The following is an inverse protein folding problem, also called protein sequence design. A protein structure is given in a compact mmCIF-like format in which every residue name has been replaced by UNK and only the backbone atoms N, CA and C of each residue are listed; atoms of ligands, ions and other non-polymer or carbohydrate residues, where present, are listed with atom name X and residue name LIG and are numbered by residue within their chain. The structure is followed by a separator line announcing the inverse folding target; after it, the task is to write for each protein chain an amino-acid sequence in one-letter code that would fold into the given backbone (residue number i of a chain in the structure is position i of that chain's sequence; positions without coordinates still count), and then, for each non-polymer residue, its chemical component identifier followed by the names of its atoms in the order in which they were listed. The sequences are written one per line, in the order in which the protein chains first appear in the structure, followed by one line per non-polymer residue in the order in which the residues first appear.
data_IF_301834938324
#
_entry.id   IF_301834938324
#
_cell.length_a   1.000
_cell.length_b   1.000
_cell.length_c   1.000
_cell.angle_alpha   90.00
_cell.angle_beta   90.00
_cell.angle_gamma   90.00
#
_symmetry.space_group_name_H-M   'P 1'
#
loop_
_entity.id
_entity.type
_entity.pdbx_description
1 polymer ?
#
# COMPACT_ATOMS: atom_id res chain seq x y z
N UNK A 1 23.53 -10.67 -27.07
CA UNK A 1 22.95 -10.86 -26.36
C UNK A 1 23.24 -12.49 -25.63
N UNK A 2 23.77 -12.32 -24.51
CA UNK A 2 24.37 -13.76 -23.91
C UNK A 2 23.86 -13.58 -22.13
N UNK A 3 23.37 -15.16 -22.03
CA UNK A 3 23.27 -15.20 -20.10
C UNK A 3 24.70 -15.38 -19.59
N UNK A 4 25.36 -15.40 -18.54
CA UNK A 4 26.25 -15.67 -17.87
C UNK A 4 25.91 -15.61 -16.29
N UNK A 5 26.82 -16.04 -15.00
CA UNK A 5 26.55 -15.75 -14.02
C UNK A 5 28.10 -14.48 -13.83
N UNK A 6 28.03 -13.59 -13.35
CA UNK A 6 28.96 -12.86 -13.12
C UNK A 6 28.83 -12.11 -11.63
N UNK A 7 30.68 -11.92 -11.36
CA UNK A 7 30.93 -11.61 -10.20
C UNK A 7 30.11 -10.41 -9.82
N UNK A 8 29.20 -9.87 -8.84
CA UNK A 8 28.59 -8.82 -8.62
C UNK A 8 29.94 -7.51 -7.88
N UNK A 9 30.66 -7.66 -7.75
CA UNK A 9 31.99 -6.98 -7.03
C UNK A 9 32.62 -6.63 -8.43
N UNK A 10 32.67 -7.10 -9.74
CA UNK A 10 33.28 -6.86 -10.81
C UNK A 10 32.47 -5.87 -11.98
N UNK A 11 30.97 -5.62 -11.51
CA UNK A 11 29.84 -4.87 -11.81
C UNK A 11 30.36 -3.52 -11.76
N UNK A 12 30.28 -2.77 -12.69
CA UNK A 12 30.54 -0.99 -12.47
C UNK A 12 28.93 -0.32 -12.63
N UNK A 13 29.17 0.93 -11.99
CA UNK A 13 27.57 1.46 -12.68
C UNK A 13 27.97 2.91 -12.92
N UNK A 14 27.40 3.30 -14.18
CA UNK A 14 27.40 4.88 -14.80
C UNK A 14 26.36 5.49 -13.97
N UNK A 15 26.97 6.51 -13.53
CA UNK A 15 25.81 7.61 -12.95
C UNK A 15 26.04 8.87 -13.77
N UNK A 16 26.20 8.72 -14.53
CA UNK A 16 25.86 9.72 -16.02
C UNK A 16 24.07 9.52 -16.26
N UNK A 17 23.68 8.54 -16.49
CA UNK A 17 22.23 8.35 -16.20
C UNK A 17 21.53 7.73 -15.59
N UNK A 18 22.40 7.10 -14.40
CA UNK A 18 21.48 6.37 -13.35
C UNK A 18 21.48 7.44 -12.35
N UNK A 19 20.12 7.34 -11.73
CA UNK A 19 20.10 7.66 -10.13
C UNK A 19 21.39 6.70 -9.25
N UNK A 20 21.56 7.50 -7.80
CA UNK A 20 21.89 6.64 -6.97
C UNK A 20 21.52 5.96 -6.23
N UNK A 21 22.12 4.46 -5.76
CA UNK A 21 21.30 3.42 -5.06
C UNK A 21 21.09 3.97 -4.21
N UNK A 22 19.85 3.83 -3.61
CA UNK A 22 18.99 4.43 -2.59
C UNK A 22 19.22 3.42 -1.47
N UNK A 23 19.93 3.59 -0.57
CA UNK A 23 20.11 2.84 0.64
C UNK A 23 18.62 2.05 2.00
N UNK A 24 17.63 3.04 1.31
CA UNK A 24 16.42 1.93 1.76
C UNK A 24 15.70 1.04 0.95
N UNK A 25 15.99 1.39 -0.24
CA UNK A 25 15.88 0.27 -1.24
C UNK A 25 16.58 -1.09 -0.73
N UNK A 26 17.91 -0.98 -0.90
CA UNK A 26 18.59 -1.67 -0.73
C UNK A 26 18.67 -2.83 0.96
N UNK A 27 17.95 -1.96 1.78
CA UNK A 27 17.62 -2.74 3.29
C UNK A 27 16.52 -2.96 3.10
N UNK A 28 15.46 -2.79 2.30
CA UNK A 28 14.04 -3.36 2.05
C UNK A 28 14.31 -4.82 1.50
N UNK A 29 15.24 -4.80 0.39
CA UNK A 29 15.81 -5.89 -0.63
C UNK A 29 16.55 -7.12 0.33
N UNK A 30 17.24 -6.95 1.66
CA UNK A 30 18.06 -7.62 2.24
C UNK A 30 17.36 -8.04 3.45
N UNK A 31 16.67 -7.05 3.94
CA UNK A 31 15.55 -7.52 4.96
C UNK A 31 14.33 -8.96 4.21
N UNK A 32 13.89 -8.57 2.85
CA UNK A 32 12.98 -9.95 2.69
C UNK A 32 13.32 -10.59 1.10
N UNK A 33 14.90 -10.85 1.94
CA UNK A 33 15.70 -12.03 0.39
C UNK A 33 15.13 -13.27 0.33
N UNK A 34 14.59 -13.54 -1.37
CA UNK A 34 14.25 -14.55 -1.52
C UNK A 34 14.86 -14.84 -3.03
N UNK A 35 15.92 -16.20 -2.76
CA UNK A 35 16.70 -16.59 -4.11
C UNK A 35 15.46 -16.85 -4.87
N UNK A 36 14.51 -17.23 -4.59
CA UNK A 36 13.53 -17.57 -6.20
C UNK A 36 13.14 -16.48 -6.68
N UNK A 37 12.90 -15.31 -5.70
CA UNK A 37 12.98 -13.92 -6.51
C UNK A 37 14.03 -13.52 -7.53
N UNK A 38 14.95 -14.10 -7.08
CA UNK A 38 15.85 -13.02 -7.73
C UNK A 38 16.04 -13.13 -9.27
N UNK A 39 15.93 -12.37 -10.09
CA UNK A 39 15.46 -12.16 -11.40
C UNK A 39 17.03 -11.60 -11.69
N UNK A 40 17.50 -12.01 -13.10
CA UNK A 40 18.69 -11.17 -13.41
C UNK A 40 18.71 -10.03 -13.96
N UNK A 41 19.92 -9.48 -13.34
CA UNK A 41 20.46 -8.24 -13.83
C UNK A 41 21.01 -8.35 -15.22
N UNK A 42 21.35 -6.86 -15.83
CA UNK A 42 20.58 -6.51 -17.22
C UNK A 42 22.46 -5.62 -17.24
N UNK A 43 23.33 -5.89 -17.71
CA UNK A 43 24.50 -5.42 -18.76
C UNK A 43 25.15 -5.18 -18.99
N UNK A 44 25.64 -4.44 -19.51
CA UNK A 44 26.32 -4.07 -21.10
C UNK A 44 27.72 -3.82 -20.89
N UNK A 45 28.33 -4.97 -21.67
CA UNK A 45 29.92 -5.27 -21.90
C UNK A 45 30.46 -4.43 -22.65
N UNK A 46 31.34 -3.38 -22.43
CA UNK A 46 31.88 -2.41 -23.01
C UNK A 46 32.92 -2.67 -23.78
N UNK A 47 33.64 -2.08 -24.65
CA UNK A 47 34.75 -2.11 -25.38
C UNK A 47 35.79 -3.12 -24.93
N UNK A 48 36.08 -2.08 -23.66
CA UNK A 48 37.24 -2.26 -22.55
C UNK A 48 37.22 -3.57 -21.67
N UNK A 49 36.12 -4.18 -22.26
CA UNK A 49 35.30 -5.49 -21.63
C UNK A 49 34.99 -5.54 -20.46
N UNK A 50 34.76 -4.51 -19.51
CA UNK A 50 34.31 -4.25 -18.16
C UNK A 50 32.53 -4.25 -18.48
N UNK A 51 31.86 -4.44 -17.30
CA UNK A 51 30.57 -4.40 -17.04
C UNK A 51 30.10 -3.51 -16.27
N UNK A 52 29.09 -3.06 -17.15
CA UNK A 52 28.27 -2.02 -16.64
C UNK A 52 26.66 -2.31 -16.12
N UNK A 53 26.34 -1.82 -15.09
CA UNK A 53 24.97 -2.57 -14.84
C UNK A 53 24.04 -1.95 -15.12
N UNK A 54 22.88 -1.47 -15.85
CA UNK A 54 21.72 -1.01 -16.70
C UNK A 54 20.73 -1.33 -15.79
N UNK A 55 20.46 -2.45 -15.45
CA UNK A 55 19.43 -2.41 -14.22
C UNK A 55 19.44 -3.37 -13.08
N UNK A 56 19.49 -3.23 -12.16
CA UNK A 56 19.47 -4.08 -10.95
C UNK A 56 20.19 -3.64 -9.95
N UNK A 57 20.70 -1.99 -9.80
CA UNK A 57 21.62 -1.79 -9.29
C UNK A 57 21.24 -1.77 -7.66
N UNK A 58 20.12 -1.36 -7.12
CA UNK A 58 19.88 -2.00 -5.82
C UNK A 58 19.93 -3.82 -5.64
N UNK A 59 19.86 -4.31 -6.34
CA UNK A 59 19.63 -5.89 -6.32
C UNK A 59 21.42 -6.23 -6.39
N UNK A 60 21.90 -5.72 -6.95
CA UNK A 60 23.49 -5.86 -6.82
C UNK A 60 24.04 -5.10 -5.70
N UNK A 61 23.83 -4.50 -5.26
CA UNK A 61 23.89 -3.52 -4.00
C UNK A 61 24.09 -4.46 -2.62
N UNK A 62 22.52 -4.83 -2.86
CA UNK A 62 21.89 -6.25 -1.82
C UNK A 62 22.57 -7.27 -1.88
N UNK A 63 22.99 -7.60 -3.01
CA UNK A 63 23.83 -8.63 -3.02
C UNK A 63 25.40 -9.09 -2.47
N UNK A 64 26.02 -7.61 -2.68
CA UNK A 64 27.36 -7.19 -2.28
C UNK A 64 27.02 -7.18 -0.67
N UNK A 65 25.91 -6.83 -0.48
CA UNK A 65 25.73 -6.51 1.18
C UNK A 65 25.36 -7.97 1.97
N UNK A 66 25.14 -8.86 1.16
CA UNK A 66 24.50 -10.49 1.80
C UNK A 66 25.74 -11.01 1.41
N UNK A 67 27.43 -10.34 1.04
CA UNK A 67 28.43 -11.71 0.54
C UNK A 67 28.04 -12.30 -0.35
N UNK A 68 26.69 -12.16 -1.39
CA UNK A 68 26.33 -13.19 -2.19
C UNK A 68 27.37 -12.90 -3.56
N UNK A 69 28.53 -13.50 -3.94
CA UNK A 69 29.54 -12.83 -4.91
C UNK A 69 28.74 -13.10 -6.22
N UNK A 70 27.66 -14.08 -6.48
CA UNK A 70 27.31 -14.20 -8.03
C UNK A 70 25.78 -13.87 -8.32
N UNK A 71 25.61 -13.30 -9.65
CA UNK A 71 24.33 -12.74 -9.81
C UNK A 71 24.33 -13.62 -11.44
N UNK A 72 22.99 -13.88 -12.04
CA UNK A 72 22.80 -13.95 -13.13
C UNK A 72 22.44 -13.09 -13.70
N UNK A 73 22.89 -12.81 -15.35
CA UNK A 73 23.12 -11.59 -15.68
C UNK A 73 22.97 -11.60 -17.46
N UNK A 74 21.98 -10.89 -17.84
CA UNK A 74 21.72 -10.58 -18.68
C UNK A 74 22.41 -9.58 -19.81
N UNK A 75 23.76 -10.05 -20.94
CA UNK A 75 24.45 -9.57 -21.18
C UNK A 75 24.54 -8.93 -22.72
N UNK A 76 24.93 -7.68 -22.95
CA UNK A 76 24.84 -7.31 -24.04
C UNK A 76 25.93 -6.40 -24.16
N UNK A 77 26.27 -6.77 -25.52
CA UNK A 77 27.51 -6.31 -26.10
C UNK A 77 27.42 -5.05 -27.59
N UNK A 78 28.06 -4.04 -27.51
CA UNK A 78 28.62 -3.41 -28.94
C UNK A 78 27.48 -2.44 -28.62
N UNK A 79 26.92 -2.22 -27.57
CA UNK A 79 26.04 -0.42 -26.62
C UNK A 79 26.67 0.55 -26.76
N UNK A 80 26.47 1.95 -27.65
CA UNK A 80 26.96 2.98 -27.20
C UNK A 80 26.14 3.50 -25.43
N UNK A 81 26.92 4.09 -25.09
CA UNK A 81 26.28 4.96 -23.77
C UNK A 81 24.80 5.68 -24.13
N UNK A 82 24.42 5.80 -25.05
CA UNK A 82 23.20 5.90 -25.84
C UNK A 82 22.47 5.31 -25.84
N UNK A 83 22.62 4.07 -26.32
CA UNK A 83 21.60 2.86 -26.16
C UNK A 83 21.34 2.23 -24.70
N UNK A 84 22.74 2.57 -23.77
CA UNK A 84 22.70 2.00 -22.48
C UNK A 84 21.29 3.01 -22.31
N UNK A 85 21.56 4.10 -21.86
CA UNK A 85 20.13 5.16 -21.15
C UNK A 85 18.92 4.67 -21.87
N UNK A 86 18.62 5.02 -23.16
CA UNK A 86 17.54 4.33 -23.71
C UNK A 86 17.29 3.60 -23.09
N UNK A 87 17.50 2.44 -22.83
CA UNK A 87 17.56 1.31 -22.41
C UNK A 87 16.79 1.33 -20.87
N UNK A 88 18.31 2.21 -20.31
CA UNK A 88 17.54 2.21 -18.70
C UNK A 88 16.05 2.98 -18.67
N UNK A 89 15.79 3.76 -19.39
CA UNK A 89 14.32 5.03 -19.65
C UNK A 89 13.68 3.82 -19.92
N UNK A 90 13.54 2.80 -21.01
CA UNK A 90 12.36 2.14 -21.12
C UNK A 90 12.28 0.66 -20.12
N UNK A 91 13.54 0.28 -19.13
CA UNK A 91 12.95 -0.63 -18.32
C UNK A 91 12.41 0.71 -17.03
N UNK A 92 12.56 1.35 -16.66
CA UNK A 92 12.12 2.25 -15.45
C UNK A 92 10.87 2.34 -16.24
N UNK A 93 9.96 2.44 -17.18
CA UNK A 93 8.52 2.89 -17.61
C UNK A 93 8.10 1.71 -16.72
N UNK A 94 8.64 0.54 -17.08
CA UNK A 94 7.41 -0.69 -16.33
C UNK A 94 6.68 0.09 -15.05
N UNK A 95 5.70 0.03 -14.94
CA UNK A 95 4.90 0.50 -13.72
C UNK A 95 4.60 -0.97 -12.75
N UNK A 96 5.15 -0.33 -11.66
CA UNK A 96 4.56 -1.29 -10.07
C UNK A 96 3.54 -1.93 -10.73
N UNK A 97 3.43 -3.28 -10.02
CA UNK A 97 2.07 -3.91 -9.61
C UNK A 97 1.29 -3.13 -9.21
N UNK A 98 0.06 -3.38 -8.50
CA UNK A 98 -0.99 -2.49 -7.67
C UNK A 98 -0.78 -3.28 -6.57
N UNK A 99 -1.29 -3.04 -5.25
CA UNK A 99 -1.47 -3.50 -4.08
C UNK A 99 -2.20 -4.69 -4.12
N UNK A 100 -3.67 -4.42 -5.08
CA UNK A 100 -5.04 -5.21 -5.19
C UNK A 100 -3.99 -6.86 -5.91
N UNK A 101 -3.21 -6.46 -6.73
CA UNK A 101 -2.45 -7.39 -7.74
C UNK A 101 -1.62 -8.46 -6.56
N UNK A 102 -0.69 -7.62 -5.95
CA UNK A 102 0.30 -7.94 -5.05
C UNK A 102 -0.22 -8.57 -4.15
N UNK A 103 -1.96 -7.84 -3.56
CA UNK A 103 -2.44 -8.61 -2.48
C UNK A 103 -3.44 -10.42 -2.90
N UNK A 104 -3.57 -10.11 -4.17
CA UNK A 104 -4.61 -11.48 -4.82
C UNK A 104 -3.13 -12.31 -4.97
N UNK A 105 -1.83 -12.40 -5.31
CA UNK A 105 -0.88 -12.60 -5.48
C UNK A 105 -0.54 -13.35 -3.56
N UNK A 106 -0.03 -12.73 -2.93
CA UNK A 106 0.06 -13.20 -1.63
C UNK A 106 -1.19 -13.83 -1.00
N UNK A 107 -2.04 -13.62 -1.18
CA UNK A 107 -3.56 -14.77 -0.74
C UNK A 107 -3.36 -16.25 -1.62
N UNK A 108 -3.70 -16.13 -2.73
CA UNK A 108 -2.92 -17.30 -3.51
C UNK A 108 -2.01 -18.18 -2.75
N UNK A 109 -1.00 -17.80 -2.16
CA UNK A 109 0.66 -18.28 -1.82
C UNK A 109 0.22 -18.34 -0.47
N UNK A 110 -1.02 -18.76 0.04
CA UNK A 110 -1.16 -18.51 1.63
C UNK A 110 -0.68 -17.63 2.70
N UNK A 111 -0.36 -16.52 2.17
CA UNK A 111 0.18 -15.26 3.33
C UNK A 111 -0.88 -15.24 4.46
N UNK A 112 -0.34 -15.29 5.54
CA UNK A 112 -0.71 -15.18 6.90
C UNK A 112 -1.74 -14.28 6.92
N UNK A 113 -1.29 -12.74 6.46
CA UNK A 113 -2.21 -11.59 6.49
C UNK A 113 -2.54 -11.22 5.68
N UNK A 114 -2.45 -12.01 4.77
CA UNK A 114 -3.64 -11.84 3.07
C UNK A 114 -4.60 -12.53 3.45
N UNK A 115 -4.64 -13.80 3.64
CA UNK A 115 -5.60 -14.64 3.82
C UNK A 115 -6.83 -14.17 5.19
N UNK A 116 -6.36 -13.63 6.53
CA UNK A 116 -6.72 -12.79 7.36
C UNK A 116 -7.36 -11.77 6.92
N UNK A 117 -6.90 -10.79 6.38
CA UNK A 117 -7.56 -9.78 5.09
C UNK A 117 -8.98 -10.54 4.32
N UNK A 118 -8.45 -11.14 3.82
CA UNK A 118 -9.76 -12.12 3.03
C UNK A 118 -10.81 -12.21 3.52
N UNK A 119 -10.55 -13.03 4.95
CA UNK A 119 -11.27 -13.53 5.58
C UNK A 119 -12.59 -12.52 6.41
N UNK A 120 -11.44 -11.83 6.58
CA UNK A 120 -11.99 -10.11 7.29
C UNK A 120 -13.26 -9.72 6.68
N UNK A 121 -12.95 -9.45 5.28
CA UNK A 121 -13.35 -8.89 4.34
C UNK A 121 -15.08 -9.86 3.80
N UNK A 122 -14.91 -11.53 4.03
CA UNK A 122 -15.61 -12.33 3.37
C UNK A 122 -17.06 -12.19 4.41
N UNK A 123 -16.09 -12.24 5.95
CA UNK A 123 -17.35 -12.42 7.50
C UNK A 123 -18.14 -11.02 7.51
N UNK A 124 -17.39 -9.81 6.72
CA UNK A 124 -17.99 -8.51 6.72
C UNK A 124 -19.29 -8.73 5.69
N UNK A 125 -19.19 -9.81 4.74
CA UNK A 125 -20.00 -9.96 3.51
C UNK A 125 -19.99 -8.85 2.55
N UNK A 126 -18.50 -9.09 2.57
CA UNK A 126 -18.05 -8.23 1.02
C UNK A 126 -17.41 -8.83 0.37
N UNK A 127 -16.61 -8.32 -0.64
CA UNK A 127 -15.64 -9.21 -1.88
C UNK A 127 -14.56 -8.41 -1.79
N UNK A 128 -13.20 -8.85 -2.26
CA UNK A 128 -11.99 -7.62 -2.63
C UNK A 128 -12.16 -7.75 -3.83
N UNK A 129 -12.56 -6.46 -5.00
CA UNK A 129 -11.86 -6.44 -6.32
C UNK A 129 -10.75 -6.27 -6.62
N UNK A 130 -9.62 -7.35 -6.89
CA UNK A 130 -8.35 -7.58 -6.95
C UNK A 130 -8.05 -6.75 -8.08
N UNK A 131 -9.24 -7.05 -9.04
CA UNK A 131 -8.63 -6.53 -10.35
C UNK A 131 -9.28 -4.96 -10.67
N UNK A 132 -10.11 -4.54 -9.73
CA UNK A 132 -10.57 -2.70 -9.56
C UNK A 132 -11.20 -2.58 -10.93
N UNK A 133 -11.93 -3.51 -11.39
CA UNK A 133 -12.83 -3.29 -12.27
C UNK A 133 -14.63 -3.59 -12.58
N UNK A 134 -14.63 -3.76 -10.92
CA UNK A 134 -16.37 -3.87 -10.71
C UNK A 134 -16.30 -2.92 -9.23
N UNK A 135 -17.47 -2.09 -9.77
CA UNK A 135 -18.48 -0.83 -9.66
C UNK A 135 -19.87 -1.18 -8.67
N UNK A 136 -19.44 -2.49 -8.40
CA UNK A 136 -21.16 -3.03 -7.78
C UNK A 136 -21.15 -2.55 -5.82
N UNK A 137 -21.86 -2.79 -5.88
CA UNK A 137 -21.87 -2.75 -4.32
C UNK A 137 -21.32 -4.19 -3.80
N UNK A 138 -21.33 -3.79 -2.66
CA UNK A 138 -20.21 -5.00 -1.82
C UNK A 138 -18.67 -5.23 -1.89
N UNK A 139 -18.17 -4.34 -2.86
CA UNK A 139 -16.63 -4.76 -3.38
C UNK A 139 -15.82 -3.55 -2.71
N UNK A 140 -14.76 -4.27 -2.29
CA UNK A 140 -13.61 -3.32 -1.99
C UNK A 140 -12.57 -3.24 -3.01
N UNK A 141 -12.15 -1.86 -3.20
CA UNK A 141 -11.21 -1.52 -4.12
C UNK A 141 -9.93 -1.47 -3.20
N UNK A 142 -10.20 -1.02 -2.63
CA UNK A 142 -9.00 0.14 -1.43
C UNK A 142 -7.96 -1.22 -0.43
N UNK A 143 -7.37 -2.09 -1.41
CA UNK A 143 -6.48 -3.48 -0.61
C UNK A 143 -5.72 -2.99 0.27
N UNK A 144 -4.85 -1.69 -0.22
CA UNK A 144 -3.75 -1.39 0.33
C UNK A 144 -4.40 -0.32 2.05
N UNK A 145 -5.68 -0.32 2.07
CA UNK A 145 -6.44 0.44 3.14
C UNK A 145 -6.75 -0.97 3.93
N UNK A 146 -7.25 -1.78 3.50
CA UNK A 146 -7.69 -3.16 4.23
C UNK A 146 -5.86 -3.78 4.88
N UNK A 147 -4.81 -3.61 4.32
CA UNK A 147 -3.81 -4.29 4.68
C UNK A 147 -3.09 -3.36 5.89
N UNK A 148 -3.01 -1.86 5.82
CA UNK A 148 -3.16 -1.09 6.93
C UNK A 148 -3.62 -0.52 8.33
N UNK A 149 -4.84 -1.17 7.69
CA UNK A 149 -5.84 -1.70 9.35
C UNK A 149 -5.48 -2.85 9.76
N UNK A 150 -5.57 -3.92 8.87
CA UNK A 150 -5.16 -5.15 9.68
C UNK A 150 -3.88 -5.44 10.50
N UNK A 151 -2.99 -4.50 10.06
CA UNK A 151 -1.24 -4.17 10.02
C UNK A 151 -1.52 -3.22 11.31
N UNK A 152 -2.39 -2.84 11.70
CA UNK A 152 -2.72 -1.84 12.52
C UNK A 152 -3.15 -2.25 14.01
N UNK A 153 -4.34 -2.73 13.51
CA UNK A 153 -5.44 -3.03 14.63
C UNK A 153 -5.67 -4.41 14.18
N UNK A 154 -5.30 -5.31 13.27
CA UNK A 154 -5.73 -7.22 14.00
C UNK A 154 -6.85 -7.21 12.44
N UNK A 155 -7.24 -8.06 12.74
CA UNK A 155 -8.52 -8.85 11.76
C UNK A 155 -9.65 -8.22 12.07
N UNK A 156 -10.10 -9.07 13.34
CA UNK A 156 -11.34 -8.75 14.00
C UNK A 156 -11.81 -7.12 14.01
N UNK A 157 -10.49 -6.22 14.25
CA UNK A 157 -10.91 -4.79 13.79
C UNK A 157 -11.24 -4.08 12.43
N UNK A 158 -10.11 -5.02 11.73
CA UNK A 158 -10.71 -4.99 10.23
C UNK A 158 -12.30 -5.38 9.91
N UNK A 159 -13.02 -6.54 10.14
CA UNK A 159 -13.96 -6.79 9.65
C UNK A 159 -15.31 -5.63 11.15
N UNK A 160 -15.18 -5.79 11.92
CA UNK A 160 -15.77 -4.47 12.13
C UNK A 160 -15.65 -3.38 12.06
N UNK A 161 -14.47 -3.16 11.08
CA UNK A 161 -14.80 -1.66 10.52
C UNK A 161 -15.60 -1.48 9.32
N UNK A 162 -15.28 -2.74 8.73
CA UNK A 162 -15.96 -3.08 7.23
C UNK A 162 -17.21 -3.30 7.65
N UNK A 163 -17.85 -4.00 8.90
CA UNK A 163 -19.63 -4.33 8.97
C UNK A 163 -20.30 -2.45 9.42
N UNK A 164 -19.52 -2.20 10.19
CA UNK A 164 -20.01 -0.63 10.72
C UNK A 164 -20.51 0.52 9.71
N UNK A 165 -19.50 0.32 8.62
CA UNK A 165 -18.76 1.32 7.18
C UNK A 165 -20.08 0.73 6.20
N UNK A 166 -20.47 -0.19 6.40
CA UNK A 166 -21.62 -1.43 5.35
C UNK A 166 -23.31 -0.38 6.15
N UNK A 167 -23.21 -0.50 7.37
CA UNK A 167 -24.19 0.10 8.38
C UNK A 167 -24.57 1.36 7.94
N UNK A 168 -23.18 2.42 8.04
CA UNK A 168 -23.56 3.95 8.35
C UNK A 168 -24.04 4.36 6.85
N UNK A 169 -23.11 4.14 6.28
CA UNK A 169 -23.31 4.36 4.58
C UNK A 169 -24.30 3.72 3.64
N UNK A 170 -25.18 3.35 4.28
CA UNK A 170 -25.84 1.84 3.33
C UNK A 170 -25.55 1.43 1.98
N UNK A 171 -24.10 0.78 2.43
CA UNK A 171 -23.63 -0.16 1.54
C UNK A 171 -23.62 0.58 -0.19
N UNK A 172 -23.10 1.99 0.07
CA UNK A 172 -23.43 3.00 -1.14
C UNK A 172 -21.55 2.55 -1.77
N UNK A 173 -21.65 2.22 -3.19
CA UNK A 173 -20.12 1.98 -3.89
C UNK A 173 -18.92 2.62 -3.12
N UNK A 174 -18.98 3.83 -3.00
CA UNK A 174 -17.86 4.80 -2.19
C UNK A 174 -17.80 4.36 -0.85
N UNK A 175 -18.66 3.35 0.00
CA UNK A 175 -18.52 3.28 0.98
C UNK A 175 -17.02 2.98 1.75
N UNK A 176 -16.26 2.04 0.77
CA UNK A 176 -15.52 1.32 1.17
C UNK A 176 -14.36 1.85 0.90
N UNK A 177 -14.18 3.50 0.44
CA UNK A 177 -12.46 4.12 0.06
C UNK A 177 -11.84 3.95 1.16
N UNK A 178 -10.49 4.32 0.54
CA UNK A 178 -9.41 4.00 1.75
C UNK A 178 -9.58 5.02 2.43
N UNK A 179 -9.77 6.30 2.47
CA UNK A 179 -9.71 7.07 3.43
C UNK A 179 -11.52 6.97 4.74
N UNK A 180 -12.22 6.07 3.93
CA UNK A 180 -13.24 5.85 4.67
C UNK A 180 -12.91 4.51 5.69
N UNK A 181 -12.23 3.64 5.10
CA UNK A 181 -11.72 2.56 5.80
C UNK A 181 -10.57 2.91 6.92
N UNK A 182 -9.55 4.08 6.71
CA UNK A 182 -8.72 4.15 7.94
C UNK A 182 -9.54 4.91 8.60
N UNK A 183 -10.09 6.24 8.18
CA UNK A 183 -10.50 6.63 9.35
C UNK A 183 -11.51 6.26 10.06
N UNK A 184 -12.59 5.17 9.39
CA UNK A 184 -13.68 4.44 10.85
C UNK A 184 -12.86 3.45 11.79
N UNK A 185 -11.70 2.91 10.96
CA UNK A 185 -10.71 2.48 12.30
C UNK A 185 -10.26 2.98 12.99
N UNK A 186 -9.77 4.43 12.70
CA UNK A 186 -9.35 4.92 13.60
C UNK A 186 -9.95 5.33 14.49
N UNK A 187 -11.51 6.12 14.45
CA UNK A 187 -12.50 6.51 14.85
C UNK A 187 -12.95 5.40 16.05
N UNK A 188 -13.12 3.95 15.57
CA UNK A 188 -13.59 2.80 16.58
C UNK A 188 -12.39 2.64 17.11
N UNK A 189 -11.10 2.66 16.93
CA UNK A 189 -10.40 2.34 18.19
C UNK A 189 -10.13 3.12 19.10
N UNK A 190 -10.34 4.53 18.65
CA UNK A 190 -9.74 5.70 19.84
C UNK A 190 -11.03 5.29 20.90
N UNK A 191 -12.53 5.35 20.05
CA UNK A 191 -13.49 5.39 21.19
C UNK A 191 -14.42 4.23 21.56
N UNK A 192 -13.88 3.07 21.14
CA UNK A 192 -14.28 1.78 21.60
C UNK A 192 -15.33 1.47 22.72
N UNK A 193 -14.81 2.39 23.57
CA UNK A 193 -15.91 1.91 24.77
C UNK A 193 -16.21 3.04 25.18
N UNK A 194 -16.51 4.28 24.50
CA UNK A 194 -17.21 5.31 24.82
C UNK A 194 -18.89 5.72 23.82
N UNK A 195 -18.46 4.97 22.65
CA UNK A 195 -19.48 5.39 21.69
C UNK A 195 -20.58 4.52 21.47
N UNK A 196 -22.13 5.00 21.15
CA UNK A 196 -23.21 4.43 21.26
C UNK A 196 -23.59 3.79 19.73
N UNK A 197 -23.23 2.09 19.46
CA UNK A 197 -22.86 1.63 18.35
C UNK A 197 -24.72 2.26 17.22
N UNK A 198 -25.75 2.09 18.12
CA UNK A 198 -27.02 2.68 17.24
C UNK A 198 -27.25 4.42 16.72
N UNK A 199 -26.30 4.82 17.66
CA UNK A 199 -26.58 6.85 17.62
C UNK A 199 -25.64 6.87 16.24
N UNK A 200 -24.24 6.48 16.61
CA UNK A 200 -23.65 6.61 15.06
C UNK A 200 -24.08 6.19 13.78
N UNK A 201 -24.61 5.02 13.62
CA UNK A 201 -25.62 4.70 12.31
C UNK A 201 -26.77 5.62 12.24
N UNK A 202 -27.46 5.97 13.40
CA UNK A 202 -28.62 7.15 13.09
C UNK A 202 -28.53 8.37 12.54
N UNK A 203 -27.16 8.76 13.04
CA UNK A 203 -26.57 10.09 13.15
C UNK A 203 -25.89 10.58 11.66
N UNK A 204 -25.17 9.29 11.14
CA UNK A 204 -24.26 9.09 9.57
C UNK A 204 -25.36 8.67 8.78
N UNK A 205 -26.29 8.02 8.85
CA UNK A 205 -27.04 7.65 7.90
C UNK A 205 -27.95 8.31 7.47
N UNK A 206 -28.30 9.45 8.34
CA UNK A 206 -29.55 10.87 8.42
C UNK A 206 -28.98 11.89 7.46
N UNK A 207 -27.26 11.60 7.82
CA UNK A 207 -26.53 12.89 7.10
C UNK A 207 -26.33 12.68 5.47
N UNK A 208 -26.36 11.13 5.19
CA UNK A 208 -26.17 10.63 3.78
C UNK A 208 -24.60 11.05 3.63
N UNK A 209 -23.80 10.26 2.88
CA UNK A 209 -22.67 9.57 2.43
C UNK A 209 -22.31 10.91 1.69
N UNK A 210 -22.88 11.59 0.72
CA UNK A 210 -22.30 12.99 -0.19
C UNK A 210 -22.28 14.09 0.93
N UNK A 211 -23.77 14.50 2.00
CA UNK A 211 -23.23 15.40 3.13
C UNK A 211 -22.04 15.56 3.72
N UNK A 212 -21.99 14.25 4.12
CA UNK A 212 -20.60 13.22 4.83
C UNK A 212 -18.99 13.86 4.21
N UNK A 213 -19.15 13.50 3.22
CA UNK A 213 -17.78 13.90 2.03
C UNK A 213 -17.51 15.62 2.13
N UNK A 214 -18.73 16.20 1.78
CA UNK A 214 -18.77 17.85 2.15
C UNK A 214 -18.17 18.36 3.58
N UNK A 215 -18.69 17.67 4.49
CA UNK A 215 -18.10 18.12 5.78
C UNK A 215 -16.80 17.55 5.96
N UNK A 216 -16.54 16.57 5.14
CA UNK A 216 -14.87 15.85 5.30
C UNK A 216 -13.97 16.56 4.51
N UNK A 217 -14.44 17.07 3.79
CA UNK A 217 -13.75 18.18 2.61
C UNK A 217 -13.08 19.68 2.92
N UNK A 218 -14.45 20.10 4.42
CA UNK A 218 -13.93 21.43 4.64
C UNK A 218 -13.12 20.94 5.87
N UNK A 219 -13.18 19.49 6.51
CA UNK A 219 -12.37 19.65 7.83
C UNK A 219 -10.81 18.90 7.59
N UNK A 220 -10.87 19.04 6.11
CA UNK A 220 -9.68 18.11 5.72
C UNK A 220 -8.14 19.02 5.89
N UNK A 221 -8.26 20.14 5.25
CA UNK A 221 -7.36 21.22 5.10
C UNK A 221 -6.69 21.56 6.75
N UNK A 222 -7.25 21.20 8.05
CA UNK A 222 -7.62 21.57 9.24
C UNK A 222 -6.57 20.27 10.09
N UNK A 223 -6.55 18.92 9.22
CA UNK A 223 -5.76 17.86 9.78
C UNK A 223 -4.52 17.20 8.68
N UNK A 224 -3.84 16.83 10.04
CA UNK A 224 -2.47 15.93 9.26
C UNK A 224 -2.49 14.91 8.27
N UNK A 225 -3.24 14.11 8.24
CA UNK A 225 -3.64 13.02 7.61
C UNK A 225 -5.42 12.95 7.16
N UNK A 226 -5.40 12.08 6.09
CA UNK A 226 -6.96 11.89 5.55
C UNK A 226 -7.65 10.92 6.45
N UNK A 227 -7.15 10.13 7.22
CA UNK A 227 -7.36 9.51 8.23
C UNK A 227 -8.60 10.39 9.19
N UNK A 228 -7.49 11.39 9.51
CA UNK A 228 -7.85 12.20 10.97
C UNK A 228 -8.31 13.40 10.45
N UNK A 229 -8.78 13.60 9.07
CA UNK A 229 -9.65 14.34 8.94
C UNK A 229 -11.49 13.26 9.04
N UNK A 230 -11.11 12.39 8.45
CA UNK A 230 -12.26 11.18 8.41
C UNK A 230 -13.20 11.45 9.66
N UNK A 231 -11.92 11.07 10.41
CA UNK A 231 -12.14 10.57 12.35
C UNK A 231 -12.74 11.58 13.18
N UNK A 232 -12.43 12.61 12.58
CA UNK A 232 -12.87 14.33 12.85
C UNK A 232 -13.73 14.40 12.41
N UNK A 233 -14.20 14.29 11.29
CA UNK A 233 -15.70 14.83 10.96
C UNK A 233 -16.55 13.63 11.44
N UNK A 234 -16.43 12.26 11.52
CA UNK A 234 -17.34 11.52 12.40
C UNK A 234 -17.61 11.65 13.44
N UNK A 235 -16.31 12.15 14.63
CA UNK A 235 -16.94 12.92 15.73
C UNK A 235 -17.83 13.84 15.92
N UNK A 236 -17.20 15.02 15.03
CA UNK A 236 -18.35 16.25 14.71
C UNK A 236 -19.76 15.71 14.53
N UNK A 237 -19.94 14.77 13.74
CA UNK A 237 -21.35 14.39 13.39
C UNK A 237 -21.87 13.83 14.59
N UNK A 238 -21.11 12.89 14.77
CA UNK A 238 -21.42 12.06 16.22
C UNK A 238 -22.09 12.75 17.79
N UNK A 239 -21.21 13.76 17.85
CA UNK A 239 -21.37 15.06 18.82
C UNK A 239 -22.33 16.08 18.80
N UNK A 240 -23.22 15.99 17.08
CA UNK A 240 -23.90 16.97 17.13
C UNK A 240 -25.14 16.59 17.96
N UNK A 241 -25.67 18.02 18.78
CA UNK A 241 -26.97 17.62 19.22
C UNK A 241 -26.88 16.88 20.67
N UNK A 242 -25.45 16.81 20.98
CA UNK A 242 -25.49 15.75 22.47
C UNK A 242 -25.24 17.05 23.34
N UNK A 243 -25.32 16.68 24.61
CA UNK A 243 -25.04 17.51 25.80
C UNK A 243 -23.32 17.16 25.97
N UNK A 244 -22.50 17.65 26.68
CA UNK A 244 -21.42 17.86 26.65
C UNK A 244 -20.77 16.81 27.36
N UNK A 245 -22.51 16.23 29.05
CA UNK A 245 -21.11 15.57 29.38
C UNK A 245 -21.53 13.51 28.70
N UNK A 246 -22.09 13.94 27.31
CA UNK A 246 -22.27 12.77 26.28
C UNK A 246 -21.23 12.83 24.86
N UNK A 247 -20.48 14.03 25.13
CA UNK A 247 -19.73 13.92 24.00
C UNK A 247 -18.26 13.21 23.96
N UNK A 248 -18.03 12.92 23.04
CA UNK A 248 -16.81 12.08 22.81
C UNK A 248 -15.97 12.95 22.64
N UNK A 249 -14.62 12.97 23.45
CA UNK A 249 -13.41 13.87 23.66
C UNK A 249 -12.90 14.15 22.56
N UNK A 250 -12.92 14.97 21.74
CA UNK A 250 -11.97 15.08 20.55
C UNK A 250 -10.59 14.81 20.78
N UNK A 251 -9.71 15.14 22.33
CA UNK A 251 -8.67 15.23 22.27
C UNK A 251 -8.11 13.65 22.26
N UNK A 252 -8.54 12.81 22.30
CA UNK A 252 -8.54 11.09 21.54
C UNK A 252 -8.15 10.59 20.45
N UNK A 253 -8.37 12.01 19.95
CA UNK A 253 -8.07 11.72 18.01
C UNK A 253 -6.66 12.54 17.32
N UNK A 254 -6.29 13.18 18.90
CA UNK A 254 -4.96 14.21 18.29
C UNK A 254 -3.79 13.63 19.20
N UNK A 255 -3.48 12.70 19.96
CA UNK A 255 -2.79 12.06 20.24
C UNK A 255 -3.03 10.61 18.98
#
# INVERSE_FOLDING_TARGET
MRTSKLNVNTIKTDTTYQSPVNSTEVRKIVKNFNPKALTSIIVSQRTDGEYYVIDGQHRMSALKQMDIPMVEALIYTGLTRYDEAEMYAKINEIKAKTPNALGKAKYQSGDLAATQIHNAVENAGLFIDYDSTNRELNHVRAYRALERVNKKYGAEHLEETLVILKSVFDNYVHSFEAKNIDGMAKFLFVYRDDFDYKRLVKVVNRLGLAEFNRLYTQNKPNCDTTANAFAITLLNVYNKKLKEEQKLNKMKLLV
#
